data_IF_355570096952
#
_entry.id   IF_355570096952
#
_cell.length_a   1.000
_cell.length_b   1.000
_cell.length_c   1.000
_cell.angle_alpha   90.00
_cell.angle_beta   90.00
_cell.angle_gamma   90.00
#
_symmetry.space_group_name_H-M   'P 1'
#
loop_
_entity.id
_entity.type
_entity.pdbx_description
1 polymer ?
#
# COMPACT_ATOMS: atom_id res chain seq x y z
N UNK A 1 40.71 -52.18 -35.67
CA UNK A 1 40.41 -51.81 -33.88
C UNK A 1 39.78 -51.37 -34.30
N UNK A 2 38.41 -51.61 -33.38
CA UNK A 2 36.96 -50.97 -33.15
C UNK A 2 37.35 -49.78 -31.93
N UNK A 3 36.90 -48.14 -32.52
CA UNK A 3 36.90 -47.67 -31.76
C UNK A 3 35.38 -47.54 -31.07
N UNK A 4 35.50 -48.03 -29.58
CA UNK A 4 34.30 -47.77 -28.88
C UNK A 4 33.77 -46.66 -28.43
N UNK A 5 33.03 -46.08 -29.44
CA UNK A 5 32.04 -44.99 -28.97
C UNK A 5 30.84 -45.72 -28.02
N UNK A 6 31.60 -45.51 -26.80
CA UNK A 6 30.57 -45.94 -25.68
C UNK A 6 29.59 -45.21 -25.32
N UNK A 7 28.20 -44.74 -25.71
CA UNK A 7 26.87 -44.59 -25.61
C UNK A 7 26.71 -42.97 -24.81
N UNK A 8 27.09 -41.50 -25.43
CA UNK A 8 26.54 -40.20 -24.71
C UNK A 8 24.82 -40.10 -25.36
N UNK A 9 24.14 -41.50 -23.78
CA UNK A 9 22.70 -41.82 -24.47
C UNK A 9 22.11 -41.18 -22.61
N UNK A 10 22.19 -40.00 -22.49
CA UNK A 10 21.23 -39.68 -21.58
C UNK A 10 22.03 -38.71 -21.17
N UNK A 11 22.42 -37.31 -22.04
CA UNK A 11 23.15 -36.09 -20.89
C UNK A 11 21.59 -35.67 -21.26
N UNK A 12 21.03 -35.60 -19.71
CA UNK A 12 20.02 -35.17 -19.35
C UNK A 12 20.32 -33.31 -19.27
N UNK A 13 19.58 -32.86 -19.78
CA UNK A 13 19.67 -31.50 -19.48
C UNK A 13 19.22 -30.44 -18.41
N UNK A 14 20.19 -30.41 -17.76
CA UNK A 14 20.28 -29.74 -16.40
C UNK A 14 19.66 -28.41 -15.98
N UNK A 15 19.67 -27.77 -17.33
CA UNK A 15 19.21 -26.47 -17.77
C UNK A 15 17.91 -26.70 -17.13
N UNK A 16 17.63 -27.43 -18.29
CA UNK A 16 15.74 -27.81 -18.31
C UNK A 16 15.27 -27.99 -17.28
N UNK A 17 15.82 -28.99 -16.81
CA UNK A 17 15.45 -28.99 -15.49
C UNK A 17 15.31 -28.39 -14.26
N UNK A 18 16.51 -27.26 -14.29
CA UNK A 18 16.68 -26.78 -13.47
C UNK A 18 14.94 -25.44 -13.64
N UNK A 19 14.68 -24.91 -14.86
CA UNK A 19 13.38 -23.87 -15.22
C UNK A 19 12.53 -24.99 -15.15
N UNK A 20 12.36 -26.32 -15.10
CA UNK A 20 11.19 -27.02 -14.49
C UNK A 20 10.81 -26.59 -12.64
N UNK A 21 11.59 -26.84 -12.30
CA UNK A 21 12.12 -26.84 -11.00
C UNK A 21 11.58 -25.25 -10.40
N UNK A 22 12.38 -24.28 -11.30
CA UNK A 22 12.23 -23.00 -10.80
C UNK A 22 10.74 -22.41 -10.96
N UNK A 23 9.96 -22.90 -11.91
CA UNK A 23 8.46 -22.71 -11.77
C UNK A 23 7.82 -23.54 -10.76
N UNK A 24 8.17 -24.73 -10.26
CA UNK A 24 7.58 -25.21 -9.12
C UNK A 24 7.80 -24.71 -7.97
N UNK A 25 9.24 -23.75 -7.40
CA UNK A 25 10.33 -23.62 -6.40
C UNK A 25 10.31 -22.72 -6.51
N UNK A 26 9.97 -21.40 -5.41
CA UNK A 26 10.54 -20.17 -5.53
C UNK A 26 11.99 -20.19 -5.46
N UNK A 27 12.81 -21.13 -4.85
CA UNK A 27 14.10 -20.63 -4.43
C UNK A 27 14.75 -22.36 -4.91
N UNK A 28 15.89 -22.33 -5.97
CA UNK A 28 15.67 -23.42 -6.87
C UNK A 28 17.95 -23.34 -6.87
N UNK A 29 18.31 -24.08 -6.65
CA UNK A 29 19.91 -24.13 -6.33
C UNK A 29 20.69 -25.44 -7.20
N UNK A 30 22.07 -25.60 -7.98
CA UNK A 30 22.42 -26.11 -8.51
C UNK A 30 23.83 -26.02 -7.68
N UNK A 31 24.21 -27.23 -7.47
CA UNK A 31 25.88 -27.43 -6.59
C UNK A 31 26.26 -28.96 -7.26
N UNK A 32 27.76 -28.45 -7.59
CA UNK A 32 28.53 -29.61 -8.44
C UNK A 32 29.42 -29.73 -7.83
N UNK A 33 29.42 -31.04 -6.89
CA UNK A 33 29.81 -31.40 -6.05
C UNK A 33 31.13 -32.96 -7.15
N UNK A 34 32.16 -32.86 -7.12
CA UNK A 34 32.86 -33.75 -8.31
C UNK A 34 31.99 -33.81 -9.58
N UNK A 35 32.01 -34.98 -9.60
CA UNK A 35 31.26 -36.07 -10.78
C UNK A 35 29.50 -35.73 -10.65
N UNK A 36 29.41 -35.57 -9.39
CA UNK A 36 27.74 -35.34 -8.93
C UNK A 36 27.11 -33.73 -9.12
N UNK A 37 26.08 -33.79 -9.77
CA UNK A 37 25.12 -32.73 -10.17
C UNK A 37 24.24 -32.98 -9.36
N UNK A 38 24.03 -31.97 -8.54
CA UNK A 38 22.77 -31.73 -7.21
C UNK A 38 22.04 -30.43 -7.67
N UNK A 39 20.92 -30.86 -7.93
CA UNK A 39 19.83 -29.81 -7.63
C UNK A 39 18.82 -29.66 -6.77
N UNK A 40 19.28 -28.59 -5.97
CA UNK A 40 18.17 -28.78 -4.18
C UNK A 40 17.30 -27.48 -4.41
N UNK A 41 16.20 -27.81 -3.38
CA UNK A 41 15.45 -26.34 -3.05
C UNK A 41 16.09 -25.41 -1.74
N UNK A 42 15.58 -24.93 -1.40
CA UNK A 42 15.92 -23.72 -0.14
C UNK A 42 14.83 -25.14 0.91
N UNK A 43 15.43 -25.14 2.29
CA UNK A 43 14.79 -25.79 3.11
C UNK A 43 13.85 -24.88 3.86
N UNK A 44 12.61 -25.08 4.20
CA UNK A 44 11.42 -24.21 5.03
C UNK A 44 11.71 -24.01 6.27
N UNK A 45 11.48 -22.97 6.95
CA UNK A 45 11.94 -22.77 8.14
C UNK A 45 10.47 -23.87 9.04
N UNK A 46 9.57 -23.79 8.90
CA UNK A 46 9.13 -25.20 9.63
C UNK A 46 9.83 -26.22 9.40
N UNK A 47 9.80 -26.63 8.12
CA UNK A 47 10.25 -28.34 7.91
C UNK A 47 11.53 -28.58 8.75
N UNK A 48 12.65 -27.18 8.42
CA UNK A 48 13.98 -27.24 9.78
C UNK A 48 13.61 -27.49 11.36
N UNK A 49 12.73 -26.47 11.74
CA UNK A 49 11.99 -26.94 13.01
C UNK A 49 11.65 -28.56 13.21
N UNK A 50 11.20 -28.59 12.75
CA UNK A 50 10.75 -30.01 12.71
C UNK A 50 11.23 -30.97 13.01
N UNK A 51 12.61 -31.06 11.84
CA UNK A 51 13.89 -32.16 12.22
C UNK A 51 14.81 -31.69 13.08
N UNK A 52 14.80 -30.74 13.57
CA UNK A 52 16.06 -30.30 14.27
C UNK A 52 15.49 -31.18 16.01
N UNK A 53 14.02 -30.15 15.68
CA UNK A 53 13.65 -30.67 17.30
C UNK A 53 13.16 -32.33 17.52
N UNK A 54 12.99 -32.96 16.27
CA UNK A 54 12.57 -34.52 16.28
C UNK A 54 13.67 -35.10 17.35
N UNK A 55 13.36 -35.45 18.51
CA UNK A 55 14.32 -36.10 19.54
C UNK A 55 14.38 -37.71 18.64
N UNK A 56 13.83 -38.66 17.89
CA UNK A 56 13.65 -39.61 17.31
C UNK A 56 15.33 -40.24 16.61
N UNK A 57 15.47 -39.33 15.49
CA UNK A 57 16.84 -39.15 14.78
C UNK A 57 18.40 -38.68 15.37
N UNK A 58 19.24 -38.94 15.45
CA UNK A 58 20.78 -38.51 15.62
C UNK A 58 20.62 -37.31 14.55
N UNK A 59 22.13 -36.35 14.96
CA UNK A 59 22.64 -35.79 14.31
C UNK A 59 23.03 -36.09 12.58
N UNK A 60 23.48 -37.18 12.10
CA UNK A 60 23.77 -37.57 11.12
C UNK A 60 22.28 -38.39 10.18
N UNK A 61 21.67 -38.89 10.65
CA UNK A 61 20.29 -38.82 10.20
C UNK A 61 19.30 -37.41 10.12
N UNK A 62 19.60 -36.79 10.75
CA UNK A 62 19.25 -35.87 10.44
C UNK A 62 19.53 -35.06 9.17
N UNK A 63 21.38 -34.99 8.83
CA UNK A 63 21.69 -34.55 7.53
C UNK A 63 21.48 -35.27 6.61
N UNK A 64 20.93 -36.17 6.73
CA UNK A 64 20.42 -37.10 5.43
C UNK A 64 18.66 -36.96 5.16
N UNK A 65 18.25 -37.10 6.32
CA UNK A 65 16.62 -36.20 6.19
C UNK A 65 17.10 -35.06 5.13
N UNK A 66 17.69 -33.87 6.04
CA UNK A 66 17.66 -32.91 5.34
C UNK A 66 17.94 -32.74 4.02
N UNK A 67 18.93 -33.31 3.50
CA UNK A 67 19.28 -33.58 2.10
C UNK A 67 18.43 -33.91 1.23
N UNK A 68 18.13 -35.61 1.77
CA UNK A 68 16.92 -36.15 0.77
C UNK A 68 15.26 -35.18 0.75
N UNK A 69 15.52 -34.55 1.80
CA UNK A 69 13.86 -33.62 1.72
C UNK A 69 13.88 -32.20 0.64
N UNK A 70 15.05 -32.22 0.68
CA UNK A 70 15.82 -30.68 -0.34
C UNK A 70 16.28 -30.76 -1.61
N UNK A 71 16.62 -32.04 -1.83
CA UNK A 71 16.90 -32.98 -3.32
C UNK A 71 16.11 -32.82 -4.42
N UNK A 72 16.02 -32.50 -5.42
CA UNK A 72 15.03 -32.46 -6.59
C UNK A 72 15.42 -33.30 -7.23
N UNK A 73 16.97 -33.20 -7.60
CA UNK A 73 17.94 -34.23 -8.71
C UNK A 73 19.20 -34.60 -7.95
N UNK A 74 19.43 -35.99 -8.13
CA UNK A 74 19.06 -36.94 -8.44
C UNK A 74 17.72 -36.99 -7.68
N UNK A 75 16.47 -37.81 -7.89
CA UNK A 75 15.30 -38.01 -6.96
C UNK A 75 15.50 -38.79 -6.02
N UNK A 76 16.52 -40.17 -6.44
CA UNK A 76 16.99 -41.73 -5.50
C UNK A 76 17.84 -41.37 -5.02
N UNK A 77 18.40 -40.08 -4.89
CA UNK A 77 19.70 -40.26 -4.56
C UNK A 77 20.61 -41.43 -3.23
N UNK A 78 21.57 -42.41 -3.40
CA UNK A 78 21.63 -43.32 -2.56
C UNK A 78 22.70 -42.57 -1.16
N UNK A 79 21.95 -42.56 -0.32
CA UNK A 79 23.25 -41.73 0.86
C UNK A 79 23.75 -42.88 1.74
N UNK A 80 23.66 -43.89 1.55
CA UNK A 80 24.11 -45.47 2.45
C UNK A 80 25.65 -45.61 1.84
N UNK A 81 25.69 -45.51 0.59
CA UNK A 81 26.68 -45.59 -0.79
C UNK A 81 27.21 -44.61 -1.67
N UNK A 82 27.00 -43.29 -0.95
CA UNK A 82 27.71 -41.92 -1.05
C UNK A 82 29.36 -41.94 -0.44
N UNK A 83 29.73 -40.74 -1.40
CA UNK A 83 31.73 -40.34 -0.76
C UNK A 83 31.40 -39.76 0.53
N UNK A 84 31.96 -39.91 1.36
CA UNK A 84 32.30 -39.67 3.03
C UNK A 84 32.31 -38.17 2.78
N UNK A 85 31.33 -37.64 3.44
CA UNK A 85 31.68 -36.14 3.43
C UNK A 85 30.04 -35.42 2.69
N UNK A 86 29.76 -36.16 1.27
CA UNK A 86 28.95 -35.67 0.20
C UNK A 86 27.52 -35.00 0.84
N UNK A 87 27.02 -35.63 2.15
CA UNK A 87 25.82 -34.94 2.68
C UNK A 87 25.83 -34.27 3.61
N UNK A 88 27.30 -33.99 4.21
CA UNK A 88 27.66 -33.04 5.17
C UNK A 88 27.94 -31.63 4.44
N UNK A 89 28.68 -31.80 3.18
CA UNK A 89 29.01 -30.43 2.48
C UNK A 89 27.55 -29.94 1.81
N UNK A 90 26.87 -30.70 1.42
CA UNK A 90 25.01 -30.36 0.80
C UNK A 90 24.32 -29.89 1.86
N UNK A 91 24.34 -30.65 2.84
CA UNK A 91 24.02 -30.11 4.14
C UNK A 91 24.05 -28.67 4.25
N UNK A 92 25.67 -28.24 4.51
CA UNK A 92 26.00 -27.06 4.69
C UNK A 92 25.65 -25.81 3.80
N UNK A 93 26.02 -26.45 2.10
CA UNK A 93 25.07 -25.13 1.10
C UNK A 93 23.33 -25.03 1.40
N UNK A 94 23.07 -25.98 1.83
CA UNK A 94 21.53 -26.02 2.24
C UNK A 94 21.49 -24.80 3.18
N UNK A 95 22.08 -25.10 4.18
CA UNK A 95 21.53 -24.42 4.91
C UNK A 95 22.31 -22.47 5.24
N UNK A 96 23.32 -22.44 4.43
CA UNK A 96 23.64 -21.37 3.51
C UNK A 96 22.88 -20.65 2.74
N UNK A 97 22.10 -21.66 1.88
CA UNK A 97 21.12 -21.21 1.02
C UNK A 97 19.92 -20.48 1.07
N UNK A 98 19.78 -21.50 2.34
CA UNK A 98 18.66 -21.37 3.18
C UNK A 98 18.15 -20.30 4.51
N UNK A 99 19.61 -19.55 4.47
CA UNK A 99 19.83 -18.14 5.53
C UNK A 99 19.53 -18.72 6.77
N UNK A 100 19.76 -20.08 7.21
CA UNK A 100 19.33 -21.54 8.55
C UNK A 100 20.77 -21.66 9.07
N UNK A 101 21.43 -21.27 8.29
CA UNK A 101 23.22 -21.34 9.71
C UNK A 101 23.49 -20.74 10.20
N UNK A 102 23.15 -19.13 9.68
CA UNK A 102 23.71 -18.66 11.37
C UNK A 102 22.65 -17.67 11.40
N UNK A 103 22.69 -16.84 13.14
CA UNK A 103 21.61 -15.75 13.46
C UNK A 103 22.05 -14.30 12.63
N UNK A 104 23.25 -14.12 12.44
CA UNK A 104 23.91 -13.05 11.64
C UNK A 104 23.24 -13.41 9.90
N UNK A 105 22.83 -14.22 9.29
CA UNK A 105 22.43 -14.55 8.12
C UNK A 105 20.85 -14.15 7.82
N UNK A 106 20.19 -14.47 8.85
CA UNK A 106 18.99 -14.29 9.22
C UNK A 106 18.65 -12.89 9.47
N UNK A 107 19.42 -12.31 9.95
CA UNK A 107 19.05 -10.63 10.54
C UNK A 107 19.68 -10.34 9.52
N UNK A 108 20.86 -10.32 8.38
CA UNK A 108 20.94 -9.65 7.23
C UNK A 108 19.82 -9.49 6.25
N UNK A 109 19.26 -10.66 5.84
CA UNK A 109 18.08 -11.11 5.19
C UNK A 109 17.35 -10.25 5.64
N UNK A 110 16.88 -10.29 7.00
CA UNK A 110 15.17 -9.06 7.92
C UNK A 110 15.94 -7.60 7.66
N UNK A 111 17.12 -7.55 7.82
CA UNK A 111 17.86 -5.95 7.61
C UNK A 111 17.47 -5.30 5.87
N UNK A 112 18.01 -6.63 5.13
CA UNK A 112 17.60 -6.10 3.76
C UNK A 112 15.89 -6.13 3.84
N UNK A 113 15.43 -6.46 3.97
CA UNK A 113 13.49 -6.19 3.58
C UNK A 113 13.58 -5.28 4.32
N UNK A 114 13.89 -4.91 5.47
CA UNK A 114 13.43 -3.79 6.48
C UNK A 114 14.26 -2.56 5.54
N UNK A 115 15.27 -2.64 4.93
CA UNK A 115 15.58 -1.16 4.12
C UNK A 115 15.16 -1.07 2.59
N UNK A 116 14.06 -2.51 2.51
CA UNK A 116 13.21 -2.65 0.93
C UNK A 116 11.56 -1.81 1.56
N UNK A 117 11.49 -1.90 2.47
CA UNK A 117 10.39 -1.23 3.75
C UNK A 117 10.29 0.59 3.54
N UNK A 118 11.71 1.16 2.96
CA UNK A 118 11.92 2.48 2.81
C UNK A 118 11.55 3.00 1.38
N UNK A 119 10.80 1.91 0.58
CA UNK A 119 10.48 2.61 -0.45
C UNK A 119 8.80 2.05 -0.47
N UNK A 120 8.04 3.32 -1.24
CA UNK A 120 7.02 4.08 -0.76
C UNK A 120 6.26 3.02 -1.58
N UNK A 121 6.60 1.99 -2.73
CA UNK A 121 5.40 1.30 -3.26
C UNK A 121 5.40 -0.39 -2.07
N UNK A 122 6.35 -0.75 -1.89
CA UNK A 122 6.16 -1.80 -0.91
C UNK A 122 5.75 -1.06 0.76
N UNK A 123 5.47 0.22 1.29
CA UNK A 123 5.37 0.70 2.08
C UNK A 123 2.70 0.40 2.05
N UNK A 124 2.86 1.02 0.58
CA UNK A 124 1.79 1.07 0.17
C UNK A 124 0.73 -0.53 0.17
N UNK A 125 1.60 -1.28 -0.21
CA UNK A 125 0.96 -2.58 -0.46
C UNK A 125 0.62 -2.84 1.27
N UNK A 126 1.49 -2.93 1.92
CA UNK A 126 1.27 -3.13 3.73
C UNK A 126 0.41 -2.07 3.94
N UNK A 127 0.01 -0.90 3.87
CA UNK A 127 -0.95 0.16 4.27
C UNK A 127 -2.57 -0.62 3.75
N UNK A 128 -2.51 -1.05 2.21
CA UNK A 128 -3.72 -1.76 1.54
C UNK A 128 -3.91 -2.57 2.56
N UNK A 129 -2.92 -4.13 2.83
CA UNK A 129 -3.17 -4.91 3.53
C UNK A 129 -3.75 -5.04 4.52
N UNK A 130 -3.25 -4.38 5.68
CA UNK A 130 -4.25 -3.50 6.87
C UNK A 130 -5.31 -3.21 6.95
N UNK A 131 -5.61 -2.15 6.05
CA UNK A 131 -6.87 -1.50 6.04
C UNK A 131 -7.77 -2.71 5.67
N UNK A 132 -7.99 -3.45 4.74
CA UNK A 132 -8.84 -4.33 4.25
C UNK A 132 -8.79 -5.70 4.54
N UNK A 133 -7.67 -6.30 5.42
CA UNK A 133 -7.09 -7.38 5.78
C UNK A 133 -7.11 -8.76 4.41
N UNK A 134 -6.07 -8.39 3.55
CA UNK A 134 -6.21 -8.89 2.46
C UNK A 134 -4.64 -9.22 2.54
N UNK A 135 -4.62 -10.82 1.73
CA UNK A 135 -3.28 -10.84 2.10
C UNK A 135 -2.31 -9.91 0.74
N UNK A 136 -1.31 -10.04 1.05
CA UNK A 136 -0.05 -9.12 0.84
C UNK A 136 0.33 -9.36 -0.79
N UNK A 137 0.48 -10.70 -1.27
CA UNK A 137 0.75 -11.49 -2.39
C UNK A 137 -0.34 -10.87 -3.57
N UNK A 138 -1.66 -10.72 -3.23
CA UNK A 138 -2.71 -10.12 -3.87
C UNK A 138 -2.22 -8.71 -4.41
N UNK A 139 -2.20 -8.13 -3.34
CA UNK A 139 -2.38 -6.87 -3.65
C UNK A 139 -0.71 -6.52 -4.90
N UNK A 140 0.52 -6.97 -4.75
CA UNK A 140 1.30 -6.69 -5.26
C UNK A 140 1.17 -7.36 -6.80
N UNK A 141 0.25 -8.23 -6.99
CA UNK A 141 0.06 -8.34 -8.33
C UNK A 141 -0.64 -7.45 -9.08
N UNK A 142 -1.29 -6.83 -8.55
CA UNK A 142 -2.35 -5.55 -8.83
C UNK A 142 -2.00 -4.77 -9.56
N UNK A 143 -3.16 -3.86 -10.95
CA UNK A 143 -2.22 -2.59 -11.45
C UNK A 143 -2.32 -1.35 -11.05
N UNK A 144 -1.45 -1.00 -11.22
CA UNK A 144 -1.16 0.74 -10.77
C UNK A 144 -2.52 1.54 -10.17
N UNK A 145 -3.49 1.58 -11.68
CA UNK A 145 -4.76 2.23 -11.32
C UNK A 145 -5.52 1.75 -10.10
N UNK A 146 -5.60 0.19 -9.91
CA UNK A 146 -6.12 -0.54 -8.59
C UNK A 146 -5.53 -0.46 -7.10
N UNK A 147 -4.20 -0.13 -7.66
CA UNK A 147 -2.90 0.24 -6.36
C UNK A 147 -3.25 1.05 -5.31
N UNK A 148 -4.02 2.10 -6.55
CA UNK A 148 -3.47 3.64 -5.91
C UNK A 148 -5.32 4.10 -5.52
N UNK A 149 -6.24 3.42 -6.30
CA UNK A 149 -7.50 3.37 -6.04
C UNK A 149 -7.94 2.49 -4.36
N UNK A 150 -7.41 1.64 -4.32
CA UNK A 150 -7.64 1.49 -2.86
C UNK A 150 -6.50 1.83 -1.54
N UNK A 151 -5.59 2.37 -2.04
CA UNK A 151 -4.80 3.44 -1.67
C UNK A 151 -5.49 4.57 -0.79
N UNK A 152 -6.23 5.29 -1.56
CA UNK A 152 -6.75 6.40 -1.42
C UNK A 152 -7.79 6.14 -0.38
N UNK A 153 -8.35 4.92 -0.67
CA UNK A 153 -9.50 4.35 0.13
C UNK A 153 -9.09 4.02 1.98
N UNK A 154 -7.85 3.15 1.74
CA UNK A 154 -7.23 2.70 2.67
C UNK A 154 -6.49 4.35 3.51
N UNK A 155 -6.25 4.91 3.07
CA UNK A 155 -5.96 6.01 4.05
C UNK A 155 -7.19 6.97 4.48
N UNK A 156 -8.22 7.00 3.68
CA UNK A 156 -9.35 7.07 4.26
C UNK A 156 -9.81 6.38 5.09
N UNK A 157 -9.62 5.29 5.47
CA UNK A 157 -10.43 4.23 6.41
C UNK A 157 -9.89 4.27 7.80
N UNK A 158 -8.06 3.94 7.07
CA UNK A 158 -7.29 4.18 8.46
C UNK A 158 -7.31 5.65 9.42
N UNK A 159 -7.75 6.33 8.74
CA UNK A 159 -7.54 7.93 9.32
C UNK A 159 -8.90 8.31 9.78
N UNK A 160 -10.00 7.54 9.42
CA UNK A 160 -11.29 8.19 9.77
C UNK A 160 -12.09 7.04 9.97
N UNK A 161 -11.74 6.14 9.99
CA UNK A 161 -12.78 4.78 10.30
C UNK A 161 -12.11 3.71 11.61
N UNK A 162 -10.51 3.91 11.87
CA UNK A 162 -10.31 3.22 12.95
C UNK A 162 -10.83 3.80 14.44
N UNK A 163 -11.93 2.86 14.97
CA UNK A 163 -12.45 2.78 16.45
C UNK A 163 -13.48 3.42 16.27
N UNK A 164 -14.55 3.68 15.06
CA UNK A 164 -15.77 4.03 15.10
C UNK A 164 -16.35 2.75 15.05
N UNK A 165 -17.50 2.95 16.07
CA UNK A 165 -18.61 1.54 15.63
C UNK A 165 -19.72 2.10 14.67
N UNK A 166 -19.26 1.46 13.65
CA UNK A 166 -20.60 1.87 12.34
C UNK A 166 -21.60 1.36 13.10
N UNK A 167 -22.91 2.14 13.08
CA UNK A 167 -24.26 1.56 13.20
C UNK A 167 -24.39 0.48 11.74
N UNK A 168 -24.62 -0.73 12.18
CA UNK A 168 -25.42 -1.12 10.63
C UNK A 168 -26.44 -0.15 10.13
N UNK A 169 -26.04 0.07 8.56
CA UNK A 169 -26.52 0.98 7.75
C UNK A 169 -26.90 -0.02 7.16
N UNK A 170 -28.92 -0.28 8.03
CA UNK A 170 -29.89 -0.57 7.18
C UNK A 170 -30.25 -0.36 5.71
N UNK A 171 -30.14 -1.68 5.10
CA UNK A 171 -30.32 -1.72 3.64
C UNK A 171 -30.36 -0.71 3.07
N UNK A 172 -30.01 0.06 2.60
CA UNK A 172 -30.00 1.05 1.18
C UNK A 172 -30.71 0.78 0.04
N UNK A 173 -31.83 -0.10 0.14
CA UNK A 173 -32.02 0.21 -1.19
C UNK A 173 -32.15 1.02 -2.16
N UNK A 174 -31.54 1.07 -2.95
CA UNK A 174 -31.07 2.42 -3.75
C UNK A 174 -32.41 2.70 -4.72
N UNK A 175 -32.99 3.60 -4.20
CA UNK A 175 -33.92 3.91 -5.19
C UNK A 175 -33.08 4.88 -6.71
N UNK A 176 -32.79 3.60 -7.54
CA UNK A 176 -32.27 4.16 -8.75
C UNK A 176 -33.34 4.70 -10.10
N UNK A 177 -34.54 5.61 -9.12
CA UNK A 177 -34.97 6.02 -10.72
C UNK A 177 -35.47 7.02 -10.35
N UNK A 178 -35.08 8.01 -10.09
CA UNK A 178 -35.05 9.98 -9.56
C UNK A 178 -34.47 10.36 -10.20
N UNK A 179 -32.92 10.04 -10.72
CA UNK A 179 -32.06 11.48 -11.38
C UNK A 179 -32.72 11.51 -13.47
N UNK A 180 -33.54 10.06 -13.63
CA UNK A 180 -33.72 10.67 -15.51
C UNK A 180 -34.87 11.57 -15.12
N UNK A 181 -35.90 12.06 -14.05
CA UNK A 181 -36.81 12.55 -14.26
C UNK A 181 -36.57 14.22 -14.29
N UNK A 182 -35.51 14.54 -13.55
CA UNK A 182 -34.87 16.00 -13.41
C UNK A 182 -33.76 16.56 -14.65
N UNK A 183 -33.61 15.84 -15.29
CA UNK A 183 -32.71 16.00 -16.86
C UNK A 183 -33.78 16.45 -18.19
N UNK A 184 -34.68 15.29 -17.89
CA UNK A 184 -35.79 16.31 -19.18
C UNK A 184 -36.45 17.35 -18.89
N UNK A 185 -36.64 17.47 -17.73
CA UNK A 185 -37.45 18.90 -17.50
C UNK A 185 -36.98 20.35 -17.99
N UNK A 186 -35.25 20.25 -17.85
CA UNK A 186 -34.62 21.34 -18.08
C UNK A 186 -34.59 21.77 -19.51
N UNK A 187 -33.97 20.73 -20.62
CA UNK A 187 -34.04 20.70 -21.45
C UNK A 187 -35.08 21.53 -22.75
N UNK A 188 -36.52 21.10 -22.36
CA UNK A 188 -37.96 21.93 -22.83
C UNK A 188 -38.37 23.57 -22.71
N UNK A 189 -37.60 23.98 -22.12
CA UNK A 189 -37.89 25.25 -21.19
C UNK A 189 -36.48 26.40 -22.44
N UNK A 190 -36.20 25.72 -22.93
CA UNK A 190 -34.83 26.79 -24.10
C UNK A 190 -35.48 27.06 -25.17
N UNK A 191 -36.15 26.62 -25.50
CA UNK A 191 -36.67 26.81 -27.09
C UNK A 191 -37.29 27.67 -27.56
N UNK A 192 -37.70 28.31 -26.69
CA UNK A 192 -38.43 29.92 -26.88
C UNK A 192 -37.94 31.01 -25.75
N UNK A 193 -37.22 31.74 -26.41
CA UNK A 193 -37.24 33.46 -26.15
C UNK A 193 -36.09 33.80 -26.20
N UNK A 194 -35.60 34.28 -27.90
CA UNK A 194 -34.56 35.24 -27.74
C UNK A 194 -35.17 36.65 -28.60
N UNK A 195 -35.28 37.62 -27.49
CA UNK A 195 -35.15 39.26 -28.64
C UNK A 195 -35.09 39.95 -27.37
N UNK A 196 -33.97 40.59 -27.78
CA UNK A 196 -33.61 41.63 -27.00
C UNK A 196 -33.35 42.23 -25.36
N UNK A 197 -32.89 42.92 -24.69
CA UNK A 197 -31.36 44.18 -25.01
C UNK A 197 -30.32 44.20 -23.60
N UNK A 198 -29.47 44.89 -23.56
CA UNK A 198 -28.65 45.29 -22.50
C UNK A 198 -28.96 45.96 -21.11
N UNK A 199 -27.60 45.66 -20.71
CA UNK A 199 -27.78 46.11 -19.25
C UNK A 199 -27.83 45.48 -18.08
N UNK A 200 -26.83 45.37 -16.86
CA UNK A 200 -25.87 44.66 -16.21
C UNK A 200 -26.58 44.28 -15.16
N UNK A 201 -27.10 42.81 -14.58
CA UNK A 201 -27.75 42.88 -13.24
C UNK A 201 -26.49 41.84 -12.24
N UNK A 202 -25.57 41.96 -10.96
CA UNK A 202 -25.68 41.50 -9.59
C UNK A 202 -25.37 39.94 -9.15
N UNK A 203 -24.23 40.43 -8.64
CA UNK A 203 -23.88 38.78 -8.44
C UNK A 203 -24.62 38.47 -7.09
N UNK A 204 -25.38 37.00 -6.87
CA UNK A 204 -25.96 36.98 -5.92
C UNK A 204 -25.09 36.66 -4.97
N UNK A 205 -25.04 37.23 -3.75
CA UNK A 205 -24.71 36.99 -2.82
C UNK A 205 -25.92 35.93 -1.74
N UNK A 206 -25.14 34.59 -1.82
CA UNK A 206 -25.49 33.31 -1.42
C UNK A 206 -24.83 32.63 -0.67
N UNK A 207 -23.15 32.83 -1.03
CA UNK A 207 -21.88 31.64 -0.22
C UNK A 207 -21.63 32.16 0.85
N UNK A 208 -21.89 31.18 2.18
CA UNK A 208 -21.37 31.08 3.30
C UNK A 208 -20.20 31.26 3.07
N UNK A 209 -19.44 31.98 4.26
CA UNK A 209 -18.37 32.77 4.64
C UNK A 209 -17.41 31.34 4.66
N UNK A 210 -16.43 31.74 4.18
CA UNK A 210 -15.10 30.55 4.69
C UNK A 210 -14.90 30.09 6.66
N UNK A 211 -15.34 31.12 7.44
CA UNK A 211 -15.77 30.89 8.73
C UNK A 211 -17.05 30.64 9.53
N UNK A 212 -17.77 30.11 8.28
CA UNK A 212 -19.38 29.03 8.71
C UNK A 212 -20.55 30.36 8.66
N UNK A 213 -20.22 31.82 8.45
CA UNK A 213 -20.80 32.88 9.17
C UNK A 213 -21.78 33.24 8.11
N UNK A 214 -23.13 33.51 7.75
CA UNK A 214 -23.71 34.09 6.82
C UNK A 214 -23.57 35.90 6.80
N UNK A 215 -23.37 36.24 5.89
CA UNK A 215 -22.93 37.70 5.76
C UNK A 215 -24.31 38.73 5.81
N UNK A 216 -25.66 37.70 6.55
CA UNK A 216 -26.57 38.40 6.38
C UNK A 216 -27.00 38.62 8.42
N UNK A 217 -25.75 38.45 8.93
CA UNK A 217 -25.80 38.85 10.09
C UNK A 217 -24.87 39.81 10.29
N UNK A 218 -25.47 41.04 9.60
CA UNK A 218 -24.87 42.26 10.54
C UNK A 218 -26.02 42.67 11.39
N UNK A 219 -24.69 42.90 12.79
CA UNK A 219 -25.25 43.81 13.94
C UNK A 219 -26.13 44.50 13.84
N UNK A 220 -27.42 45.14 13.89
CA UNK A 220 -28.57 45.67 13.99
C UNK A 220 -28.64 46.17 15.17
N UNK A 221 -29.00 47.81 14.94
CA UNK A 221 -28.81 48.39 16.38
C UNK A 221 -29.63 47.81 17.57
N UNK A 222 -31.27 47.38 17.06
CA UNK A 222 -31.78 46.76 17.94
C UNK A 222 -31.23 45.42 18.82
N UNK A 223 -30.34 44.39 18.11
CA UNK A 223 -30.07 43.45 18.21
C UNK A 223 -28.72 43.68 19.57
N UNK A 224 -28.20 44.95 18.90
CA UNK A 224 -26.52 45.51 19.74
C UNK A 224 -27.64 45.73 21.07
N UNK A 225 -28.68 46.71 21.45
CA UNK A 225 -29.43 47.11 22.75
C UNK A 225 -30.08 45.55 23.53
N UNK A 226 -30.86 44.34 22.66
CA UNK A 226 -30.79 42.97 23.40
C UNK A 226 -29.71 42.63 24.22
N UNK A 227 -28.66 42.59 23.79
CA UNK A 227 -27.33 42.04 23.95
C UNK A 227 -26.61 42.68 25.21
N UNK A 228 -26.78 44.37 24.86
CA UNK A 228 -26.59 45.12 26.39
C UNK A 228 -27.18 44.86 27.29
N UNK A 229 -28.61 44.55 27.33
CA UNK A 229 -29.48 43.62 28.10
C UNK A 229 -29.38 42.64 28.75
N UNK A 230 -28.68 41.57 27.89
CA UNK A 230 -28.78 40.09 28.54
C UNK A 230 -27.33 40.01 29.37
N UNK A 231 -25.93 41.17 28.73
CA UNK A 231 -24.95 40.83 29.64
C UNK A 231 -24.50 42.56 30.01
N UNK A 232 -24.85 42.87 30.89
CA UNK A 232 -24.67 43.99 31.72
C UNK A 232 -23.08 44.34 32.59
N UNK A 233 -22.35 42.98 32.66
CA UNK A 233 -21.37 42.96 33.50
C UNK A 233 -19.90 42.59 31.72
N UNK A 234 -20.15 43.52 31.34
CA UNK A 234 -19.48 43.78 29.92
C UNK A 234 -19.03 45.23 29.62
N UNK A 235 -18.01 45.96 29.86
CA UNK A 235 -18.18 47.22 29.44
C UNK A 235 -17.86 47.23 28.17
N UNK A 236 -19.20 47.75 27.29
CA UNK A 236 -19.17 47.42 26.01
C UNK A 236 -18.78 48.89 25.54
N UNK A 237 -18.49 50.31 26.25
CA UNK A 237 -17.94 51.58 26.47
C UNK A 237 -16.35 51.52 26.08
N UNK A 238 -15.54 50.70 26.90
CA UNK A 238 -14.32 50.74 26.68
C UNK A 238 -13.64 49.21 26.33
N UNK A 239 -14.91 48.28 25.57
CA UNK A 239 -14.30 47.20 25.04
C UNK A 239 -13.37 47.31 24.12
N UNK A 240 -11.88 46.91 23.66
CA UNK A 240 -10.78 47.02 22.63
C UNK A 240 -10.89 46.15 21.59
N UNK A 241 -12.10 45.21 21.66
CA UNK A 241 -12.44 44.66 20.40
C UNK A 241 -12.42 45.69 19.48
N UNK A 242 -13.39 47.07 19.56
CA UNK A 242 -13.53 48.00 18.70
C UNK A 242 -11.91 48.46 18.41
N UNK A 243 -10.80 48.65 18.76
CA UNK A 243 -9.58 49.30 18.22
C UNK A 243 -8.68 47.87 17.85
N UNK A 244 -9.06 48.05 16.66
CA UNK A 244 -8.05 46.58 16.35
C UNK A 244 -6.38 46.88 16.59
N UNK A 245 -5.93 45.47 16.77
CA UNK A 245 -4.64 45.51 17.48
C UNK A 245 -3.83 46.32 16.12
N UNK A 246 -3.04 47.55 16.89
CA UNK A 246 -1.84 48.29 16.10
C UNK A 246 -0.76 47.52 15.56
N UNK A 247 -0.85 47.21 14.33
CA UNK A 247 0.12 46.14 13.39
C UNK A 247 -0.92 45.16 12.46
N UNK A 248 -2.15 44.78 12.55
CA UNK A 248 -2.59 44.08 12.34
C UNK A 248 -3.72 44.87 11.07
N UNK A 249 -3.72 45.93 10.45
CA UNK A 249 -4.56 46.67 10.14
C UNK A 249 -4.14 45.93 8.40
N UNK A 250 -5.01 45.12 7.92
CA UNK A 250 -4.95 44.74 6.47
C UNK A 250 -4.70 46.14 5.35
N UNK A 251 -4.13 46.17 4.80
CA UNK A 251 -3.74 47.41 3.50
C UNK A 251 -4.88 47.01 2.46
N UNK A 252 -5.83 47.87 2.61
CA UNK A 252 -7.08 47.88 1.26
C UNK A 252 -6.48 47.42 0.27
N UNK A 253 -6.88 46.20 -0.10
CA UNK A 253 -6.54 44.73 -0.96
C UNK A 253 -7.57 45.67 -2.34
N UNK A 254 -6.88 46.23 -2.91
CA UNK A 254 -7.38 46.45 -4.23
C UNK A 254 -8.14 45.49 -5.14
N UNK A 255 -9.76 45.59 -4.84
CA UNK A 255 -10.20 44.37 -5.71
C UNK A 255 -9.98 44.42 -6.74
N UNK A 256 -10.00 45.32 -7.75
CA UNK A 256 -9.93 45.74 -8.98
C UNK A 256 -9.09 45.38 -9.86
N UNK A 257 -8.21 45.28 -9.62
CA UNK A 257 -6.51 44.69 -10.02
C UNK A 257 -6.25 43.50 -10.08
N UNK A 258 -6.00 42.11 -10.86
CA UNK A 258 -5.81 40.77 -10.82
C UNK A 258 -4.17 40.64 -10.48
N UNK A 259 -3.66 39.84 -10.00
CA UNK A 259 -2.63 40.04 -9.13
C UNK A 259 -1.42 39.65 -10.32
N UNK A 260 -1.62 39.39 -11.24
CA UNK A 260 -0.95 39.36 -12.41
C UNK A 260 -0.82 40.62 -13.46
N UNK A 261 -1.27 41.87 -13.22
CA UNK A 261 -1.20 42.93 -13.34
C UNK A 261 -0.57 44.12 -12.84
N UNK A 262 -0.52 43.68 -11.25
CA UNK A 262 0.25 44.58 -10.14
C UNK A 262 1.38 44.73 -10.69
N UNK A 263 2.13 46.33 -10.95
CA UNK A 263 3.45 46.71 -11.41
C UNK A 263 4.12 46.51 -10.04
N UNK A 264 5.28 45.73 -10.45
CA UNK A 264 6.41 45.00 -9.24
C UNK A 264 6.40 43.71 -9.10
N UNK A 265 5.74 42.62 -9.86
CA UNK A 265 5.84 41.63 -9.83
C UNK A 265 6.72 41.18 -11.19
N UNK A 266 8.34 41.33 -10.78
CA UNK A 266 9.30 40.86 -12.27
C UNK A 266 10.37 40.69 -11.16
#
# INVERSE_FOLDING_TARGET
MKIDTVNDENKVDITDLYFEFKTKWRNVFIYRLGEYDFIYRALGRKEYKDIINDKRFNNFEKEDIICDKCLLYPKYFDWDNCDAGVPTELLKNILKNSYLDTIESQTSVLDYYRSEMYDLDNQITAIIAEAFNLDIEIVEQWDVEKTMKYLSRAEWTLHNLRGIPLKDAGVRQDNYENEEIQYNKTQQKESKTKKQTNTPSKKNDSDATIRGGSRKNKLTPDLLRELKAKYPDINWENDDGLRGIKGLQQQEIDLDTPPALRPGFY
#
